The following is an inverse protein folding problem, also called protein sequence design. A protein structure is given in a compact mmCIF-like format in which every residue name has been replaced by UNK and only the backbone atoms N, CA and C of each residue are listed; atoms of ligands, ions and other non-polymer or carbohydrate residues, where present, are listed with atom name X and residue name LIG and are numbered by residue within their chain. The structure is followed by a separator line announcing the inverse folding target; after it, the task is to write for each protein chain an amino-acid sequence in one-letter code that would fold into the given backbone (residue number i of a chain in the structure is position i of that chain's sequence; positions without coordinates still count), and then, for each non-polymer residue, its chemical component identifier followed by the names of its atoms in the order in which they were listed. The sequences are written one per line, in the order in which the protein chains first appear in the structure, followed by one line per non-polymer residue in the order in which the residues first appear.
data_IF_433508716927
#
_entry.id   IF_433508716927
#
_cell.length_a   1.000
_cell.length_b   1.000
_cell.length_c   1.000
_cell.angle_alpha   90.00
_cell.angle_beta   90.00
_cell.angle_gamma   90.00
#
_symmetry.space_group_name_H-M   'P 1'
#
loop_
_entity.id
_entity.type
_entity.pdbx_description
1 polymer ?
#
# COMPACT_ATOMS: atom_id res chain seq x y z
N UNK A 1 -30.16 8.34 16.08
CA UNK A 1 -29.76 7.56 17.59
C UNK A 1 -29.17 8.45 17.97
N UNK A 2 -29.73 8.14 19.21
CA UNK A 2 -29.04 8.74 20.36
C UNK A 2 -27.51 8.60 21.43
N UNK A 3 -27.08 7.53 20.66
CA UNK A 3 -25.73 6.82 21.07
C UNK A 3 -25.37 6.20 19.63
N UNK A 4 -23.51 6.05 19.68
CA UNK A 4 -22.85 6.05 18.69
C UNK A 4 -22.51 4.81 19.08
N UNK A 5 -22.46 3.61 17.97
CA UNK A 5 -22.24 2.31 18.19
C UNK A 5 -20.16 2.25 17.45
N UNK A 6 -20.09 1.83 17.60
CA UNK A 6 -18.63 0.73 16.77
C UNK A 6 -19.23 0.58 15.12
N UNK A 7 -20.17 0.22 14.77
CA UNK A 7 -20.62 0.66 13.04
C UNK A 7 -20.76 1.26 12.85
N UNK A 8 -21.06 2.59 14.06
CA UNK A 8 -21.17 4.01 13.12
C UNK A 8 -19.96 4.46 12.58
N UNK A 9 -18.85 4.47 13.69
CA UNK A 9 -17.55 4.82 13.45
C UNK A 9 -17.04 3.82 11.83
N UNK A 10 -17.36 2.64 11.73
CA UNK A 10 -16.97 1.83 10.57
C UNK A 10 -17.49 2.45 9.05
N UNK A 11 -18.73 2.58 9.30
CA UNK A 11 -19.88 3.83 8.03
C UNK A 11 -18.87 4.61 8.15
N UNK A 12 -18.68 5.71 9.40
CA UNK A 12 -18.00 6.96 8.73
C UNK A 12 -16.52 6.91 8.36
N UNK A 13 -15.76 5.74 8.27
CA UNK A 13 -14.81 5.24 8.05
C UNK A 13 -14.71 5.25 6.27
N UNK A 14 -15.87 4.49 6.04
CA UNK A 14 -16.54 3.74 4.50
C UNK A 14 -16.88 4.99 4.01
N UNK A 15 -17.26 5.90 4.43
CA UNK A 15 -18.40 7.32 4.07
C UNK A 15 -16.52 8.24 3.43
N UNK A 16 -15.36 8.17 4.51
CA UNK A 16 -14.42 8.86 4.04
C UNK A 16 -13.33 8.29 2.88
N UNK A 17 -13.41 6.98 3.22
CA UNK A 17 -12.43 6.53 2.39
C UNK A 17 -13.24 6.22 0.57
N UNK A 18 -14.52 5.59 0.80
CA UNK A 18 -14.77 5.38 -0.35
C UNK A 18 -16.21 6.33 -0.57
N UNK A 19 -16.32 7.28 -0.40
CA UNK A 19 -17.62 8.16 -0.24
C UNK A 19 -18.70 7.27 -0.03
N UNK A 20 -19.78 7.99 -0.53
CA UNK A 20 -21.21 7.74 0.09
C UNK A 20 -21.67 6.62 -0.53
N UNK A 21 -21.96 5.61 -0.28
CA UNK A 21 -22.61 4.14 -0.89
C UNK A 21 -23.76 4.75 -1.30
N UNK A 22 -23.77 3.54 -2.75
CA UNK A 22 -25.19 3.91 -3.81
C UNK A 22 -25.88 3.12 -4.20
N UNK A 23 -26.94 2.72 -2.80
CA UNK A 23 -27.97 1.74 -3.18
C UNK A 23 -28.91 1.92 -3.73
N UNK A 24 -28.88 2.48 -5.07
CA UNK A 24 -29.63 2.81 -5.76
C UNK A 24 -29.02 2.63 -7.39
N UNK A 25 -27.61 2.22 -7.33
CA UNK A 25 -27.00 1.95 -8.45
C UNK A 25 -26.90 0.05 -8.80
N UNK A 26 -27.69 0.13 -9.77
CA UNK A 26 -28.03 -1.20 -10.36
C UNK A 26 -26.14 -1.40 -11.05
N UNK A 27 -26.08 -2.25 -10.45
CA UNK A 27 -24.50 -2.91 -10.80
C UNK A 27 -25.11 -4.21 -11.61
N UNK A 28 -24.82 -4.47 -13.28
CA UNK A 28 -25.17 -5.90 -14.05
C UNK A 28 -24.39 -7.03 -13.00
N UNK A 29 -24.94 -8.52 -13.54
CA UNK A 29 -24.51 -9.60 -12.27
C UNK A 29 -22.97 -10.08 -13.11
N UNK A 30 -22.21 -9.41 -14.56
CA UNK A 30 -21.32 -9.89 -15.15
C UNK A 30 -20.77 -8.36 -14.56
N UNK A 31 -20.71 -7.47 -14.28
CA UNK A 31 -20.29 -6.47 -13.62
C UNK A 31 -19.30 -6.54 -12.29
N UNK A 32 -20.50 -6.88 -11.56
CA UNK A 32 -20.66 -7.28 -10.16
C UNK A 32 -18.95 -8.20 -10.04
N UNK A 33 -19.21 -9.35 -11.38
CA UNK A 33 -18.00 -10.23 -10.77
C UNK A 33 -16.71 -10.18 -11.43
N UNK A 34 -17.07 -8.84 -12.56
CA UNK A 34 -15.78 -8.46 -12.70
C UNK A 34 -14.39 -7.57 -11.93
N UNK A 35 -15.79 -6.73 -11.06
CA UNK A 35 -14.92 -6.21 -9.74
C UNK A 35 -15.15 -6.94 -8.56
N UNK A 36 -15.74 -8.02 -8.28
CA UNK A 36 -15.04 -9.42 -7.32
C UNK A 36 -13.63 -9.50 -7.58
N UNK A 37 -13.54 -10.17 -8.79
CA UNK A 37 -12.47 -10.49 -8.91
C UNK A 37 -11.03 -9.40 -8.99
N UNK A 38 -11.44 -8.21 -9.41
CA UNK A 38 -10.77 -7.34 -9.07
C UNK A 38 -10.28 -6.64 -7.86
N UNK A 39 -11.06 -6.79 -7.03
CA UNK A 39 -11.08 -6.63 -5.66
C UNK A 39 -9.95 -7.83 -4.93
N UNK A 40 -10.84 -9.12 -5.28
CA UNK A 40 -10.08 -10.32 -4.79
C UNK A 40 -8.66 -10.36 -5.26
N UNK A 41 -7.69 -9.52 -6.49
CA UNK A 41 -6.90 -9.12 -6.99
C UNK A 41 -5.91 -8.86 -6.00
N UNK A 42 -6.43 -7.85 -5.63
CA UNK A 42 -5.42 -6.85 -4.80
C UNK A 42 -5.44 -7.50 -3.50
N UNK A 43 -6.70 -7.54 -3.00
CA UNK A 43 -6.67 -8.54 -1.46
C UNK A 43 -5.46 -10.04 -1.77
N UNK A 44 -5.15 -10.56 -2.69
CA UNK A 44 -4.25 -12.06 -2.80
C UNK A 44 -3.08 -11.14 -2.81
N UNK A 45 -2.83 -10.43 -3.87
CA UNK A 45 -1.76 -9.70 -4.05
C UNK A 45 -1.01 -9.06 -2.81
N UNK A 46 -2.11 -8.37 -1.97
CA UNK A 46 -1.66 -7.17 -0.78
C UNK A 46 -1.27 -8.35 0.24
N UNK A 47 -1.83 -10.04 0.41
CA UNK A 47 -2.43 -10.94 1.40
C UNK A 47 -0.39 -11.49 1.05
N UNK A 48 0.04 -11.59 0.09
CA UNK A 48 1.33 -12.82 -0.63
C UNK A 48 2.42 -11.82 -0.46
N UNK A 49 2.16 -10.81 -0.55
CA UNK A 49 3.57 -9.93 -0.49
C UNK A 49 3.91 -9.47 0.50
N UNK A 50 5.32 -9.74 0.79
CA UNK A 50 6.10 -9.39 2.43
C UNK A 50 5.58 -8.06 2.55
N UNK A 51 5.76 -6.99 1.73
CA UNK A 51 6.01 -6.24 2.22
C UNK A 51 4.72 -4.92 2.16
N UNK A 52 3.84 -5.65 1.60
CA UNK A 52 2.73 -4.90 1.38
C UNK A 52 1.93 -4.22 2.81
N UNK A 53 0.94 -3.45 3.26
CA UNK A 53 0.53 -3.18 4.20
C UNK A 53 -0.28 -4.20 4.33
N UNK A 54 -0.47 -4.40 5.58
CA UNK A 54 -1.91 -5.32 6.62
C UNK A 54 -3.14 -5.11 5.81
N UNK A 55 -4.05 -5.54 4.68
CA UNK A 55 -5.37 -5.85 4.27
C UNK A 55 -6.39 -5.98 5.50
N UNK A 56 -6.90 -4.54 5.90
CA UNK A 56 -8.33 -4.99 6.58
C UNK A 56 -9.78 -4.95 6.43
N UNK A 57 -9.88 -4.81 5.09
CA UNK A 57 -11.26 -4.77 4.38
C UNK A 57 -11.25 -4.81 3.00
N UNK A 58 -12.31 -5.97 2.34
CA UNK A 58 -12.34 -5.50 1.31
C UNK A 58 -13.76 -5.65 0.76
N UNK A 59 -14.22 -4.46 0.03
CA UNK A 59 -16.04 -4.84 -0.50
C UNK A 59 -16.01 -4.35 -2.30
N UNK A 60 -17.13 -5.10 -2.27
CA UNK A 60 -17.84 -4.48 -3.82
C UNK A 60 -18.89 -4.01 -3.84
N UNK A 61 -18.81 -2.57 -2.62
CA UNK A 61 -20.18 -2.33 -2.45
C UNK A 61 -20.21 -0.99 -3.26
N UNK A 62 -20.53 -0.39 -4.16
CA UNK A 62 -20.60 0.98 -4.84
C UNK A 62 -20.56 1.52 -4.39
N UNK A 63 -19.65 2.55 -4.22
CA UNK A 63 -19.62 4.32 -3.39
C UNK A 63 -18.56 5.17 -4.14
N UNK A 64 -19.41 6.59 -3.59
CA UNK A 64 -18.77 7.66 -4.69
C UNK A 64 -19.11 7.58 -5.89
N UNK A 65 -18.35 8.41 -7.04
CA UNK A 65 -18.68 8.78 -8.74
C UNK A 65 -17.80 7.32 -9.16
N UNK A 66 -16.75 6.69 -8.84
CA UNK A 66 -15.91 6.06 -9.40
C UNK A 66 -15.72 4.75 -9.17
N UNK A 67 -15.77 4.81 -7.53
CA UNK A 67 -15.15 3.23 -7.01
C UNK A 67 -16.79 2.31 -7.11
N UNK A 68 -16.42 1.28 -7.70
CA UNK A 68 -17.39 0.01 -7.65
C UNK A 68 -17.09 -1.26 -6.62
N UNK A 69 -15.97 -0.93 -6.42
CA UNK A 69 -15.56 -2.11 -4.78
C UNK A 69 -14.17 -0.85 -4.81
N UNK A 70 -13.80 -1.36 -3.23
CA UNK A 70 -12.39 -0.83 -2.58
C UNK A 70 -11.34 -2.02 -1.61
N UNK A 71 -10.76 -2.22 -1.81
CA UNK A 71 -9.41 -2.51 -0.70
C UNK A 71 -9.10 -1.66 0.37
N UNK A 72 -9.35 -1.39 1.73
CA UNK A 72 -8.63 -0.92 2.29
C UNK A 72 -7.38 -1.87 3.65
N UNK A 73 -6.54 -1.13 3.30
CA UNK A 73 -5.25 -1.08 3.96
C UNK A 73 -4.87 -0.80 5.49
N UNK A 74 -4.23 -0.90 6.13
CA UNK A 74 -4.03 -0.32 7.64
C UNK A 74 -2.43 -0.01 7.14
N UNK A 75 -1.94 1.30 7.12
CA UNK A 75 -0.28 1.64 6.24
C UNK A 75 0.51 1.64 7.48
N UNK A 76 1.58 1.04 7.35
CA UNK A 76 2.90 1.36 8.50
C UNK A 76 3.03 2.55 8.79
N UNK A 77 3.30 3.09 9.59
CA UNK A 77 3.69 4.20 10.11
C UNK A 77 5.23 4.28 9.91
N UNK A 78 5.45 4.72 8.87
CA UNK A 78 7.13 4.40 8.32
C UNK A 78 7.19 5.81 7.06
N UNK A 79 8.60 6.67 7.23
CA UNK A 79 9.07 7.57 7.11
C UNK A 79 9.83 7.48 5.32
N UNK A 80 10.35 5.64 5.36
CA UNK A 80 11.36 5.78 4.77
C UNK A 80 10.95 3.90 3.95
N UNK A 81 11.03 4.06 3.22
CA UNK A 81 10.88 3.10 1.40
C UNK A 81 12.10 2.52 1.38
N UNK A 82 12.21 1.30 0.91
CA UNK A 82 13.14 0.49 0.06
C UNK A 82 13.27 0.23 -0.87
N UNK A 83 13.05 -0.09 -1.85
CA UNK A 83 13.56 -0.52 -3.66
C UNK A 83 11.63 -1.78 -3.51
N UNK A 84 11.88 -2.48 -2.88
CA UNK A 84 11.73 -3.85 -2.79
C UNK A 84 9.85 -3.49 -2.38
N UNK A 85 10.10 -2.18 -1.10
CA UNK A 85 8.54 -2.13 -0.38
C UNK A 85 7.79 -1.38 -1.48
N UNK A 86 8.53 -0.83 -2.54
CA UNK A 86 7.85 0.33 -3.66
C UNK A 86 7.04 -0.56 -4.84
N UNK A 87 8.06 -1.24 -4.83
CA UNK A 87 7.97 -2.65 -6.27
C UNK A 87 6.59 -3.55 -5.62
N UNK A 88 6.08 -4.10 -4.12
CA UNK A 88 5.58 -4.36 -3.71
C UNK A 88 4.12 -3.94 -4.10
N UNK A 89 4.33 -2.71 -3.63
CA UNK A 89 3.16 -1.89 -3.39
C UNK A 89 2.72 -1.05 -5.35
N UNK A 90 3.71 -1.41 -5.95
CA UNK A 90 3.53 -1.63 -7.35
C UNK A 90 2.55 -2.46 -8.14
N UNK A 91 2.85 -3.74 -7.49
CA UNK A 91 2.44 -5.44 -8.27
C UNK A 91 0.70 -5.78 -7.30
N UNK A 92 0.98 -4.62 -5.48
CA UNK A 92 -0.29 -4.60 -5.01
C UNK A 92 -1.47 -3.89 -5.92
N UNK A 93 -1.06 -2.74 -6.72
CA UNK A 93 -1.63 -2.14 -7.35
C UNK A 93 -2.48 -2.36 -9.11
N UNK A 94 -1.35 -3.91 -9.27
CA UNK A 94 -1.63 -4.10 -10.02
C UNK A 94 -2.53 -5.22 -10.25
N UNK A 95 -2.77 -5.98 -9.48
CA UNK A 95 -3.63 -7.23 -9.34
C UNK A 95 -5.10 -7.02 -9.34
N UNK A 96 -5.45 -5.93 -9.39
CA UNK A 96 -6.96 -6.00 -9.90
C UNK A 96 -7.06 -6.19 -11.41
N UNK A 97 -6.04 -5.31 -12.11
CA UNK A 97 -5.99 -5.49 -13.51
C UNK A 97 -5.72 -7.42 -13.67
N UNK A 98 -4.51 -7.95 -13.33
CA UNK A 98 -3.92 -9.00 -13.65
C UNK A 98 -4.86 -9.86 -13.11
N UNK A 99 -5.63 -9.61 -12.10
CA UNK A 99 -6.83 -10.48 -12.07
C UNK A 99 -7.68 -10.52 -13.09
N UNK A 100 -7.89 -9.61 -13.79
CA UNK A 100 -8.99 -9.20 -15.19
C UNK A 100 -8.48 -10.12 -16.33
N UNK A 101 -7.14 -10.06 -16.39
CA UNK A 101 -6.32 -10.13 -17.79
C UNK A 101 -6.41 -11.96 -17.48
N UNK A 102 -6.48 -12.76 -16.38
CA UNK A 102 -6.01 -13.99 -15.81
C UNK A 102 -7.06 -14.94 -16.27
N UNK A 103 -8.54 -14.46 -15.81
CA UNK A 103 -9.85 -14.60 -15.37
C UNK A 103 -10.59 -14.48 -16.72
N UNK A 104 -10.71 -13.53 -17.40
CA UNK A 104 -11.53 -12.75 -18.41
C UNK A 104 -10.83 -12.72 -19.72
N UNK A 105 -9.55 -12.86 -19.37
CA UNK A 105 -8.78 -12.80 -20.79
C UNK A 105 -9.10 -11.04 -21.62
N UNK A 106 -9.64 -10.31 -20.80
CA UNK A 106 -10.03 -9.37 -21.12
C UNK A 106 -9.67 -8.18 -19.66
N UNK A 107 -9.33 -6.78 -20.15
CA UNK A 107 -8.81 -5.33 -18.87
C UNK A 107 -10.26 -4.58 -19.39
N UNK A 108 -10.65 -4.17 -18.26
CA UNK A 108 -11.84 -3.22 -17.93
C UNK A 108 -10.96 -1.82 -18.04
N UNK A 109 -11.72 -0.55 -17.85
CA UNK A 109 -11.82 0.50 -17.46
C UNK A 109 -11.36 0.74 -15.42
N UNK A 110 -11.91 -0.08 -15.05
CA UNK A 110 -11.78 -0.27 -13.66
C UNK A 110 -10.44 0.52 -13.28
N UNK A 111 -9.59 -0.20 -13.74
CA UNK A 111 -7.75 0.07 -12.99
C UNK A 111 -7.34 0.87 -13.27
N UNK A 112 -8.07 2.39 -13.90
CA UNK A 112 -7.59 3.53 -14.21
C UNK A 112 -6.78 4.07 -12.65
N UNK A 113 -7.54 4.33 -11.90
CA UNK A 113 -6.84 5.09 -10.08
C UNK A 113 -5.73 4.60 -10.09
N UNK A 114 -5.67 2.89 -10.53
CA UNK A 114 -4.51 1.91 -10.16
C UNK A 114 -3.10 2.36 -10.97
N UNK A 115 -3.42 2.14 -12.33
CA UNK A 115 -2.66 2.64 -13.00
C UNK A 115 -1.53 4.14 -12.76
N UNK A 116 -2.83 5.11 -12.38
CA UNK A 116 -2.40 6.61 -12.18
C UNK A 116 -1.13 6.05 -10.93
N UNK A 117 -1.47 6.03 -10.36
CA UNK A 117 -0.70 5.62 -8.97
C UNK A 117 0.20 4.94 -9.24
N UNK A 118 0.12 3.73 -9.87
CA UNK A 118 1.33 3.16 -10.23
C UNK A 118 2.39 3.78 -11.28
N UNK A 119 1.79 4.31 -12.62
CA UNK A 119 2.84 5.64 -13.16
C UNK A 119 3.66 6.66 -12.29
N UNK A 120 3.00 7.17 -11.74
CA UNK A 120 3.61 7.97 -10.57
C UNK A 120 4.76 7.60 -9.50
N UNK A 121 4.36 6.52 -8.92
CA UNK A 121 5.27 6.09 -8.21
C UNK A 121 6.22 5.41 -9.04
N UNK A 122 6.57 4.99 -10.33
CA UNK A 122 7.70 4.61 -11.11
C UNK A 122 8.45 5.76 -11.37
N UNK A 123 7.85 6.83 -11.49
CA UNK A 123 8.53 7.82 -12.14
C UNK A 123 9.30 8.74 -11.19
N UNK A 124 8.66 8.73 -9.64
CA UNK A 124 9.64 8.34 -8.39
C UNK A 124 10.48 7.90 -8.20
N UNK A 125 10.21 6.56 -8.36
CA UNK A 125 11.65 5.70 -8.16
C UNK A 125 12.36 5.96 -9.34
N UNK A 126 12.54 6.26 -10.29
CA UNK A 126 13.32 6.65 -11.27
C UNK A 126 13.97 8.15 -11.89
N UNK A 127 13.60 9.24 -11.20
CA UNK A 127 13.24 10.50 -11.10
C UNK A 127 14.00 10.72 -9.93
N UNK A 128 12.95 10.51 -8.94
CA UNK A 128 13.59 11.47 -7.60
C UNK A 128 13.83 10.73 -6.78
N UNK A 129 14.07 9.40 -6.92
CA UNK A 129 15.10 8.36 -5.49
C UNK A 129 16.20 8.44 -6.24
N UNK A 130 16.17 7.72 -7.34
CA UNK A 130 17.91 7.22 -7.79
C UNK A 130 17.81 5.88 -7.62
N UNK A 131 16.34 5.08 -8.11
CA UNK A 131 16.43 3.97 -7.25
C UNK A 131 16.37 3.28 -8.81
N UNK A 132 16.96 3.47 -9.71
CA UNK A 132 16.63 2.77 -11.44
C UNK A 132 18.83 2.89 -11.33
N UNK A 133 19.30 1.42 -11.96
CA UNK A 133 20.89 1.31 -12.03
C UNK A 133 20.76 1.88 -13.39
N UNK A 134 20.21 2.12 -14.57
CA UNK A 134 20.84 2.88 -15.61
C UNK A 134 21.17 4.50 -15.68
N UNK A 135 20.15 4.98 -14.49
CA UNK A 135 20.52 6.80 -14.23
C UNK A 135 21.24 6.68 -13.43
N UNK A 136 21.47 5.80 -12.48
CA UNK A 136 22.16 5.95 -10.89
C UNK A 136 21.54 6.41 -9.96
N UNK A 137 22.52 6.83 -8.92
CA UNK A 137 21.82 7.77 -7.59
C UNK A 137 22.09 9.35 -8.05
N UNK A 138 21.16 9.46 -8.72
CA UNK A 138 20.80 11.02 -9.38
C UNK A 138 19.28 11.17 -9.12
N UNK A 139 19.12 12.80 -8.58
CA UNK A 139 17.26 13.24 -8.21
C UNK A 139 17.48 14.35 -9.09
N UNK A 140 16.27 14.36 -10.00
CA UNK A 140 15.76 15.78 -10.67
C UNK A 140 14.82 16.15 -10.45
N UNK A 141 14.32 15.64 -8.95
CA UNK A 141 13.77 16.16 -8.02
C UNK A 141 14.28 17.70 -7.61
N UNK A 142 13.12 19.05 -7.89
CA UNK A 142 13.62 20.35 -7.34
C UNK A 142 12.42 20.65 -5.68
N UNK A 143 13.11 20.17 -4.61
CA UNK A 143 12.17 20.46 -3.38
C UNK A 143 11.88 22.03 -3.51
N UNK A 144 12.44 22.90 -4.27
CA UNK A 144 11.99 24.28 -4.07
C UNK A 144 10.98 25.09 -5.35
N UNK A 145 10.71 24.06 -5.91
CA UNK A 145 9.48 24.14 -7.07
C UNK A 145 9.45 24.94 -7.89
N UNK A 146 11.24 25.15 -8.20
CA UNK A 146 11.96 26.72 -9.21
C UNK A 146 11.69 26.14 -10.53
N UNK A 147 11.43 24.83 -10.63
CA UNK A 147 10.86 24.38 -11.95
C UNK A 147 9.27 24.05 -12.52
N UNK A 148 8.55 24.24 -11.38
CA UNK A 148 7.22 23.77 -11.29
C UNK A 148 6.47 24.75 -11.73
N UNK A 149 7.27 26.12 -12.82
CA UNK A 149 6.62 26.89 -13.38
C UNK A 149 8.05 27.12 -14.45
N UNK A 150 9.01 26.29 -14.60
CA UNK A 150 9.88 26.25 -15.33
C UNK A 150 9.48 25.44 -16.61
N UNK A 151 9.20 25.67 -18.07
CA UNK A 151 8.81 25.09 -19.30
C UNK A 151 10.24 23.78 -19.20
N UNK A 152 11.28 23.90 -19.13
CA UNK A 152 12.71 23.31 -19.11
C UNK A 152 12.78 22.20 -17.77
N UNK A 153 12.70 20.81 -18.97
CA UNK A 153 13.02 19.35 -18.00
C UNK A 153 14.35 19.76 -17.50
N UNK A 154 15.13 19.85 -16.80
CA UNK A 154 16.46 19.52 -15.71
C UNK A 154 17.72 18.30 -16.50
N UNK A 155 17.02 18.00 -17.70
CA UNK A 155 17.62 17.00 -18.43
C UNK A 155 17.81 16.60 -19.75
N UNK A 156 18.41 15.96 -20.29
CA UNK A 156 18.66 16.11 -22.32
C UNK A 156 17.47 14.84 -22.31
N UNK A 157 16.47 15.48 -23.58
CA UNK A 157 16.38 14.44 -24.14
C UNK A 157 16.20 13.23 -24.18
N UNK A 158 17.27 12.88 -24.40
CA UNK A 158 17.85 11.63 -24.28
C UNK A 158 17.73 11.05 -23.30
N UNK A 159 17.85 11.89 -22.36
CA UNK A 159 17.40 10.96 -20.67
C UNK A 159 16.14 10.96 -20.43
N UNK A 160 15.07 11.83 -21.17
CA UNK A 160 13.66 11.98 -20.94
C UNK A 160 13.49 10.55 -21.37
N UNK A 161 13.96 10.23 -22.82
CA UNK A 161 13.22 8.72 -23.73
C UNK A 161 14.09 7.93 -22.61
N UNK A 162 14.84 8.00 -22.11
CA UNK A 162 15.93 6.80 -21.15
C UNK A 162 14.44 6.70 -20.15
N UNK A 163 14.51 7.69 -19.10
CA UNK A 163 13.31 7.66 -18.02
C UNK A 163 11.85 7.19 -18.34
N UNK A 164 11.35 7.66 -19.45
CA UNK A 164 9.88 6.94 -20.16
C UNK A 164 10.31 5.27 -20.47
N UNK A 165 11.60 4.75 -21.21
CA UNK A 165 11.96 3.26 -20.94
C UNK A 165 12.17 2.45 -19.74
N UNK A 166 12.53 3.11 -18.72
CA UNK A 166 12.61 2.18 -17.47
C UNK A 166 11.70 2.55 -16.92
N UNK A 167 10.68 3.59 -17.14
CA UNK A 167 9.22 3.39 -15.94
C UNK A 167 8.15 2.51 -16.29
N UNK A 168 8.34 2.42 -18.16
CA UNK A 168 7.79 1.34 -18.64
C UNK A 168 7.99 -0.59 -18.40
N UNK A 169 9.33 -0.15 -18.05
CA UNK A 169 10.31 -1.59 -17.80
C UNK A 169 10.02 -1.88 -16.50
N UNK A 170 10.03 -1.00 -15.65
CA UNK A 170 9.85 -0.98 -14.16
C UNK A 170 8.02 -1.91 -13.94
N UNK A 171 7.31 -1.00 -14.45
CA UNK A 171 5.90 -1.48 -14.80
C UNK A 171 5.78 -2.63 -14.99
N UNK A 172 6.22 -3.40 -16.12
CA UNK A 172 5.91 -4.23 -17.16
C UNK A 172 6.60 -5.79 -15.96
N UNK A 173 7.95 -5.07 -15.68
CA UNK A 173 8.08 -6.30 -14.63
C UNK A 173 7.19 -6.72 -13.37
N UNK A 174 7.17 -5.36 -12.39
CA UNK A 174 5.81 -5.56 -11.47
C UNK A 174 4.74 -6.25 -12.41
N UNK A 175 3.80 -6.34 -13.59
CA UNK A 175 2.76 -6.62 -13.71
C UNK A 175 2.95 -8.20 -13.78
N UNK A 176 4.08 -8.38 -14.43
CA UNK A 176 4.45 -9.84 -14.72
C UNK A 176 4.83 -10.61 -13.37
N UNK A 177 5.31 -10.00 -12.51
CA UNK A 177 5.45 -10.87 -11.48
C UNK A 177 3.99 -10.70 -11.07
N UNK A 178 3.30 -9.91 -10.60
CA UNK A 178 1.79 -9.98 -9.70
C UNK A 178 1.57 -11.28 -10.79
N UNK A 179 0.83 -10.95 -12.46
CA UNK A 179 0.29 -12.33 -12.89
C UNK A 179 1.21 -13.55 -12.73
N UNK A 180 2.21 -13.67 -12.40
CA UNK A 180 2.96 -15.11 -11.38
C UNK A 180 2.07 -15.41 -10.68
N UNK A 181 2.19 -14.41 -9.49
CA UNK A 181 1.60 -14.92 -8.35
C UNK A 181 0.72 -15.10 -8.21
N UNK A 182 -0.77 -14.14 -9.03
CA UNK A 182 -2.01 -14.50 -8.99
C UNK A 182 -2.65 -16.06 -9.78
N UNK A 183 -1.08 -16.71 -10.33
CA UNK A 183 -1.33 -17.63 -11.68
C UNK A 183 -0.93 -19.07 -10.69
N UNK A 184 -0.17 -18.95 -9.38
CA UNK A 184 0.43 -19.98 -8.41
C UNK A 184 -0.82 -19.60 -7.79
N UNK A 185 -1.64 -18.57 -7.50
CA UNK A 185 -2.68 -18.61 -6.38
C UNK A 185 -3.74 -18.14 -7.09
N UNK A 186 -4.15 -19.25 -7.81
CA UNK A 186 -5.57 -18.43 -8.62
C UNK A 186 -6.43 -19.54 -7.82
N UNK A 187 -6.45 -20.33 -7.08
CA UNK A 187 -7.26 -21.13 -6.35
C UNK A 187 -7.56 -20.13 -5.15
N UNK A 188 -7.19 -19.78 -4.42
CA UNK A 188 -7.04 -18.08 -3.33
C UNK A 188 -8.20 -17.33 -4.32
N UNK A 189 -7.57 -17.15 -5.60
CA UNK A 189 -8.17 -16.09 -6.05
C UNK A 189 -9.64 -16.44 -6.68
N UNK A 190 -9.61 -17.73 -6.96
CA UNK A 190 -11.12 -17.65 -7.10
C UNK A 190 -12.14 -17.91 -5.60
N UNK A 191 -11.26 -18.81 -4.45
CA UNK A 191 -12.25 -18.32 -3.40
C UNK A 191 -12.70 -16.94 -3.09
N UNK A 192 -11.78 -15.98 -2.78
CA UNK A 192 -11.90 -14.91 -2.76
C UNK A 192 -13.07 -14.39 -3.64
N UNK A 193 -13.08 -14.39 -4.48
CA UNK A 193 -13.89 -13.75 -5.23
C UNK A 193 -15.30 -14.25 -4.91
N UNK A 194 -15.83 -15.53 -4.90
CA UNK A 194 -16.76 -16.39 -4.93
C UNK A 194 -17.38 -15.74 -3.70
N UNK A 195 -16.42 -15.57 -2.65
CA UNK A 195 -16.68 -15.08 -1.49
C UNK A 195 -17.41 -13.63 -1.15
N UNK A 196 -16.61 -12.73 -1.91
CA UNK A 196 -17.36 -11.11 -2.33
C UNK A 196 -18.41 -11.89 -2.94
N UNK A 197 -18.78 -12.10 -3.85
CA UNK A 197 -19.89 -11.94 -4.74
C UNK A 197 -21.33 -12.46 -3.78
N UNK A 198 -20.99 -13.30 -2.93
CA UNK A 198 -22.03 -13.71 -1.80
C UNK A 198 -22.11 -12.70 -0.59
N UNK A 199 -20.85 -12.23 -0.03
CA UNK A 199 -20.87 -11.34 1.43
C UNK A 199 -20.87 -9.94 0.92
N UNK A 200 -20.90 -9.90 -0.15
CA UNK A 200 -19.97 -7.87 -0.50
C UNK A 200 -18.85 -7.41 -0.08
N UNK A 201 -18.66 -7.96 1.29
CA UNK A 201 -17.77 -7.31 2.23
C UNK A 201 -16.42 -8.56 2.93
N UNK A 202 -15.63 -8.39 2.95
CA UNK A 202 -14.58 -9.44 3.51
C UNK A 202 -13.78 -8.51 4.79
N UNK A 203 -13.49 -9.17 5.78
CA UNK A 203 -12.29 -8.53 6.60
C UNK A 203 -11.26 -9.40 6.64
N UNK A 204 -10.70 -8.89 7.76
CA UNK A 204 -9.25 -9.49 7.72
C UNK A 204 -9.36 -11.37 8.29
N UNK A 205 -9.82 -11.87 9.02
CA UNK A 205 -10.21 -12.72 9.49
C UNK A 205 -11.39 -13.35 8.25
N UNK A 206 -11.94 -13.12 7.46
CA UNK A 206 -12.41 -14.36 6.75
C UNK A 206 -11.00 -14.07 5.88
N UNK A 207 -10.56 -13.25 5.71
CA UNK A 207 -8.82 -13.81 4.77
C UNK A 207 -8.13 -14.93 5.30
N UNK A 208 -8.38 -14.64 6.23
CA UNK A 208 -7.47 -15.61 6.92
C UNK A 208 -7.71 -16.94 7.02
N UNK A 209 -9.49 -17.08 6.89
CA UNK A 209 -10.50 -17.95 7.56
C UNK A 209 -9.99 -19.08 6.07
N UNK A 210 -10.18 -18.58 4.53
CA UNK A 210 -10.32 -18.41 3.19
C UNK A 210 -9.15 -18.81 2.81
N UNK A 211 -7.86 -18.45 3.19
CA UNK A 211 -6.92 -18.23 2.23
C UNK A 211 -5.53 -18.64 3.48
N UNK A 212 -6.20 -18.73 4.63
CA UNK A 212 -4.62 -19.34 5.52
C UNK A 212 -3.99 -18.08 5.98
N UNK A 213 -3.44 -18.36 7.16
CA UNK A 213 -2.34 -17.13 7.60
C UNK A 213 -1.81 -16.73 6.33
N UNK A 214 -1.28 -15.43 6.73
CA UNK A 214 -0.66 -13.98 6.11
C UNK A 214 0.96 -15.26 6.29
N UNK A 215 1.62 -15.32 5.04
CA UNK A 215 3.07 -16.03 5.24
C UNK A 215 4.08 -15.24 5.99
N UNK A 216 4.02 -13.60 5.10
CA UNK A 216 5.10 -12.66 6.09
C UNK A 216 3.87 -11.48 6.71
N UNK A 217 4.40 -11.81 8.21
CA UNK A 217 3.90 -11.23 9.46
C UNK A 217 3.99 -11.40 10.71
N UNK A 218 4.68 -10.18 11.05
CA UNK A 218 4.33 -10.63 12.97
C UNK A 218 3.13 -9.93 13.49
N UNK A 219 2.51 -10.01 14.02
CA UNK A 219 0.99 -9.26 14.87
C UNK A 219 1.13 -7.97 13.82
N UNK A 220 0.17 -7.69 13.33
CA UNK A 220 -0.87 -6.21 12.79
C UNK A 220 -0.69 -5.33 13.99
N UNK A 221 -0.61 -4.24 13.78
CA UNK A 221 -0.95 -2.92 14.20
C UNK A 221 -2.54 -3.01 14.95
N UNK A 222 -2.92 -3.79 13.87
CA UNK A 222 -4.51 -3.86 14.18
C UNK A 222 -4.95 -5.07 15.01
N UNK A 223 -3.89 -5.94 14.71
CA UNK A 223 -4.07 -7.41 15.89
C UNK A 223 -3.67 -6.85 16.70
N UNK A 224 -2.47 -6.25 16.95
CA UNK A 224 -2.19 -5.79 18.55
C UNK A 224 -2.87 -4.99 19.07
N UNK A 225 -3.96 -3.76 18.49
CA UNK A 225 -5.00 -3.51 18.58
C UNK A 225 -6.36 -3.82 18.91
N UNK A 226 -6.61 -4.94 18.11
CA UNK A 226 -8.06 -5.47 19.06
C UNK A 226 -7.22 -7.02 19.75
N UNK A 227 -6.09 -7.05 19.70
CA UNK A 227 -5.46 -8.01 21.14
C UNK A 227 -5.12 -7.07 22.59
N UNK A 228 -5.14 -5.80 22.30
CA UNK A 228 -4.99 -4.75 23.76
C UNK A 228 -3.90 -4.65 24.33
N UNK A 229 -2.85 -5.39 22.79
CA UNK A 229 -1.37 -4.99 23.38
C UNK A 229 -0.31 -4.32 22.65
N UNK A 230 -1.05 -3.47 21.64
CA UNK A 230 -1.01 -2.06 21.15
C UNK A 230 -0.32 -1.27 22.10
N UNK A 231 1.21 -1.09 22.02
CA UNK A 231 2.10 -0.20 23.12
C UNK A 231 2.25 1.27 22.10
N UNK A 232 1.65 1.58 20.85
CA UNK A 232 1.61 2.93 20.58
C UNK A 232 1.12 4.49 21.49
N UNK A 233 1.58 4.61 22.09
CA UNK A 233 1.39 5.59 23.00
C UNK A 233 1.33 7.11 22.06
N UNK A 234 0.10 7.49 21.97
CA UNK A 234 -0.57 8.84 21.30
C UNK A 234 0.49 10.00 22.36
N UNK A 235 0.87 11.04 21.21
CA UNK A 235 1.93 11.81 21.74
C UNK A 235 1.01 12.43 23.06
N UNK A 236 -0.21 12.45 23.64
CA UNK A 236 -1.22 13.13 24.49
C UNK A 236 -0.85 12.14 25.87
N UNK A 237 -0.53 10.85 25.69
CA UNK A 237 -0.56 10.25 26.93
C UNK A 237 1.07 10.13 27.31
N UNK A 238 1.87 10.37 26.46
CA UNK A 238 3.43 10.85 26.81
C UNK A 238 3.39 11.93 27.87
N UNK A 239 2.29 12.98 27.44
CA UNK A 239 2.27 14.40 28.27
C UNK A 239 1.93 13.86 29.61
N UNK A 240 1.19 12.78 30.16
CA UNK A 240 0.63 12.57 31.63
C UNK A 240 1.32 11.56 32.05
N UNK A 241 2.26 10.90 31.99
CA UNK A 241 3.42 10.18 32.67
C UNK A 241 4.64 11.05 32.69
N UNK A 242 4.61 11.48 33.79
CA UNK A 242 5.86 12.09 34.76
C UNK A 242 6.78 13.08 33.96
N UNK A 243 6.92 14.40 34.46
CA UNK A 243 7.47 15.15 33.85
C UNK A 243 9.03 15.48 34.86
N UNK A 244 9.83 14.29 34.36
CA UNK A 244 11.11 14.55 35.13
C UNK A 244 12.32 12.85 35.14
N UNK A 245 11.54 11.93 34.10
CA UNK A 245 12.54 10.70 33.86
C UNK A 245 13.58 11.29 33.50
N UNK A 246 15.08 11.52 33.58
CA UNK A 246 16.35 11.20 32.59
C UNK A 246 16.35 10.19 31.80
N UNK A 247 16.29 10.54 30.68
CA UNK A 247 16.62 9.43 29.32
C UNK A 247 18.19 8.57 29.87
N UNK A 248 17.70 7.41 30.74
CA UNK A 248 19.06 6.49 30.13
C UNK A 248 19.93 6.43 28.95
N UNK A 249 21.08 6.80 28.65
CA UNK A 249 21.63 6.43 27.46
C UNK A 249 22.11 5.07 26.79
N UNK A 250 21.48 4.01 26.56
CA UNK A 250 21.93 2.84 26.06
C UNK A 250 22.58 3.16 25.11
N UNK A 251 23.42 3.73 24.67
CA UNK A 251 24.33 3.99 23.34
C UNK A 251 25.37 3.25 23.84
N UNK A 252 25.78 2.09 22.99
CA UNK A 252 27.24 1.45 23.45
C UNK A 252 28.88 2.59 23.15
N UNK A 253 29.48 2.32 24.08
CA UNK A 253 30.43 3.34 24.11
C UNK A 253 31.43 2.90 22.86
N UNK A 254 31.51 4.12 21.87
CA UNK A 254 32.27 3.67 20.77
C UNK A 254 33.58 4.02 21.22
N UNK A 255 34.44 3.65 21.48
CA UNK A 255 35.98 3.41 21.64
C UNK A 255 37.30 3.84 20.61
N UNK A 256 36.78 4.86 19.83
CA UNK A 256 37.92 5.42 18.58
C UNK A 256 38.97 5.61 19.21
N UNK A 257 40.40 4.96 18.64
CA UNK A 257 41.63 5.35 18.87
C UNK A 257 41.93 6.80 19.04
N UNK A 258 42.73 7.11 19.86
CA UNK A 258 43.18 8.85 19.45
C UNK A 258 42.61 9.58 20.57
N UNK A 259 41.73 9.38 21.10
CA UNK A 259 40.91 10.84 22.68
C UNK A 259 41.51 10.24 23.35
N UNK A 260 41.99 11.15 24.50
CA UNK A 260 42.51 11.27 26.14
C UNK A 260 41.58 11.01 27.09
N UNK A 261 41.69 9.76 27.95
CA UNK A 261 40.93 9.20 28.54
C UNK A 261 40.72 10.34 29.81
N UNK A 262 39.61 10.45 30.58
CA UNK A 262 38.98 11.90 31.47
C UNK A 262 40.07 11.76 33.18
N UNK A 263 41.60 11.33 32.82
CA UNK A 263 42.02 11.44 34.00
C UNK A 263 43.63 12.19 33.86
N UNK A 264 43.49 12.80 32.65
CA UNK A 264 44.84 13.58 32.62
C UNK A 264 43.64 15.22 31.84
N UNK A 265 42.88 15.58 32.94
CA UNK A 265 42.17 17.21 33.18
C UNK A 265 42.48 17.25 34.40
N UNK A 266 43.49 17.58 35.25
CA UNK A 266 43.91 18.57 36.54
C UNK A 266 44.26 19.59 36.01
#
# INVERSE_FOLDING_TARGET
KKFITNQDFTDAIDRVIGGLEKKNKIISPGEKRIVAYHEAGHAITGWFLEHCDPLVKVSIVPRGVAALGYAQYLPKEQFLYNTEQLIDEMCMALGGRAAEDIVFGKISTGALSDLERITKMAYSIVTMYGMNPKLGNVSFYDSKGQNEYGFSKPYSEATSQMIDEEVRTIIEQAYVRTKELLTERRHELEVIAKELLEKEVLLQDDLERLVGKRPFGGQTNYQAHMAGTDRSETASEVKNENPGAKIASDLPELHLPGMPTESEAV
#
